data_IF_583649763750
#
_entry.id   IF_583649763750
#
_cell.length_a   1.000
_cell.length_b   1.000
_cell.length_c   1.000
_cell.angle_alpha   90.00
_cell.angle_beta   90.00
_cell.angle_gamma   90.00
#
_symmetry.space_group_name_H-M   'P 1'
#
loop_
_entity.id
_entity.type
_entity.pdbx_description
1 polymer ?
#
# COMPACT_ATOMS: atom_id res chain seq x y z
N UNK A 1 9.60 1.61 -31.79
CA UNK A 1 9.34 1.63 -30.22
C UNK A 1 11.09 1.44 -29.19
N UNK A 2 10.75 2.48 -29.43
CA UNK A 2 12.23 2.93 -28.63
C UNK A 2 12.13 2.67 -27.65
N UNK A 3 12.85 1.61 -26.73
CA UNK A 3 13.15 0.96 -25.70
C UNK A 3 13.92 2.70 -24.73
N UNK A 4 13.31 2.96 -23.67
CA UNK A 4 13.81 4.15 -22.42
C UNK A 4 14.89 3.27 -22.27
N UNK A 5 15.84 3.76 -22.77
CA UNK A 5 17.73 3.07 -21.90
C UNK A 5 17.35 3.93 -20.47
N UNK A 6 17.07 3.34 -19.77
CA UNK A 6 17.06 3.79 -18.30
C UNK A 6 18.48 3.89 -17.63
N UNK A 7 19.36 4.77 -18.24
CA UNK A 7 20.69 5.48 -17.84
C UNK A 7 21.00 5.16 -16.08
N UNK A 8 21.68 4.01 -15.59
CA UNK A 8 21.35 3.67 -14.36
C UNK A 8 23.01 4.61 -14.05
N UNK A 9 23.12 5.66 -14.20
CA UNK A 9 24.25 6.95 -13.76
C UNK A 9 24.20 7.15 -12.45
N UNK A 10 24.57 6.46 -11.73
CA UNK A 10 24.66 7.00 -10.17
C UNK A 10 25.90 6.39 -9.25
N UNK A 11 27.00 6.78 -9.07
CA UNK A 11 28.29 6.91 -7.95
C UNK A 11 28.93 5.67 -7.92
N UNK A 12 29.96 5.63 -8.89
CA UNK A 12 31.48 6.03 -9.22
C UNK A 12 31.53 7.29 -9.27
N UNK A 13 31.89 8.16 -8.07
CA UNK A 13 32.71 9.14 -8.43
C UNK A 13 34.02 9.09 -8.81
N UNK A 14 34.58 9.59 -9.08
CA UNK A 14 36.25 9.01 -9.70
C UNK A 14 37.02 9.86 -8.65
N UNK A 15 36.86 10.87 -8.47
CA UNK A 15 37.36 11.42 -7.38
C UNK A 15 37.70 11.27 -5.38
N UNK A 16 37.02 9.83 -5.24
CA UNK A 16 37.25 9.58 -4.29
C UNK A 16 37.69 7.75 -3.90
N UNK A 17 38.47 7.59 -5.17
CA UNK A 17 39.30 6.57 -4.93
C UNK A 17 40.78 6.25 -4.10
N UNK A 18 40.90 5.92 -3.47
CA UNK A 18 42.28 5.79 -2.22
C UNK A 18 44.17 5.35 -3.38
N UNK A 19 44.36 6.43 -2.93
CA UNK A 19 46.14 6.51 -3.69
C UNK A 19 46.62 5.22 -3.48
N UNK A 20 46.47 4.11 -2.44
CA UNK A 20 46.82 2.83 -1.86
C UNK A 20 45.65 1.72 -3.07
N UNK A 21 45.52 1.51 -3.83
CA UNK A 21 44.13 0.98 -4.24
C UNK A 21 44.28 -0.31 -3.97
N UNK A 22 44.89 -1.31 -3.08
CA UNK A 22 44.85 -2.43 -2.69
C UNK A 22 44.42 -2.69 -1.26
N UNK A 23 44.76 -2.45 -0.93
CA UNK A 23 44.21 -2.41 0.54
C UNK A 23 42.67 -1.81 0.64
N UNK A 24 42.62 -0.45 0.29
CA UNK A 24 41.67 0.12 0.64
C UNK A 24 40.30 -0.46 -0.55
N UNK A 25 40.58 -0.83 -1.40
CA UNK A 25 39.46 -1.18 -2.17
C UNK A 25 39.31 -2.59 -1.30
N UNK A 26 40.01 -3.03 -1.13
CA UNK A 26 39.60 -4.89 -0.48
C UNK A 26 38.99 -4.12 1.20
N UNK A 27 38.77 -3.37 1.72
CA UNK A 27 38.08 -3.15 3.01
C UNK A 27 37.07 -2.89 2.24
N UNK A 28 37.01 -1.49 1.63
CA UNK A 28 35.66 -1.39 0.78
C UNK A 28 34.81 -2.57 0.13
N UNK A 29 35.18 -3.66 -0.13
CA UNK A 29 34.29 -4.56 -1.10
C UNK A 29 34.00 -5.36 0.00
N UNK A 30 34.57 -5.73 1.13
CA UNK A 30 34.49 -6.46 2.52
C UNK A 30 33.27 -5.41 3.22
N UNK A 31 33.17 -4.16 3.48
CA UNK A 31 32.12 -3.65 3.89
C UNK A 31 30.81 -4.22 2.95
N UNK A 32 31.17 -3.36 1.75
CA UNK A 32 29.66 -3.49 0.74
C UNK A 32 29.28 -5.19 1.03
N UNK A 33 29.95 -6.29 1.28
CA UNK A 33 29.45 -7.80 1.30
C UNK A 33 29.12 -8.00 2.14
N UNK A 34 29.21 -7.00 3.22
CA UNK A 34 28.45 -7.20 4.46
C UNK A 34 27.44 -6.41 4.42
N UNK A 35 26.98 -5.23 3.86
CA UNK A 35 26.26 -4.75 4.09
C UNK A 35 25.12 -5.46 2.72
N UNK A 36 25.21 -6.07 1.94
CA UNK A 36 24.50 -6.78 0.61
C UNK A 36 24.19 -7.83 1.42
N UNK A 37 24.55 -8.77 2.37
CA UNK A 37 24.44 -9.93 2.99
C UNK A 37 23.14 -9.70 4.04
N UNK A 38 23.35 -8.45 4.88
CA UNK A 38 22.25 -7.70 5.67
C UNK A 38 20.90 -7.27 4.81
N UNK A 39 21.01 -6.72 3.61
CA UNK A 39 20.27 -6.51 2.50
C UNK A 39 19.35 -7.47 2.26
N UNK A 40 20.08 -8.59 1.83
CA UNK A 40 19.83 -10.01 1.39
C UNK A 40 18.73 -10.59 2.09
N UNK A 41 19.41 -11.06 3.68
CA UNK A 41 18.62 -11.11 5.11
C UNK A 41 17.19 -10.59 4.74
N UNK A 42 17.69 -9.01 4.80
CA UNK A 42 16.26 -8.62 5.15
C UNK A 42 14.81 -8.75 4.06
N UNK A 43 15.81 -8.91 2.69
CA UNK A 43 14.46 -8.77 1.62
C UNK A 43 13.75 -10.36 1.96
N UNK A 44 14.57 -11.22 2.40
CA UNK A 44 14.11 -12.91 2.33
C UNK A 44 13.27 -12.93 3.83
N UNK A 45 13.38 -11.96 4.90
CA UNK A 45 12.42 -12.11 5.55
C UNK A 45 11.03 -11.35 5.56
N UNK A 46 11.21 -10.16 4.42
CA UNK A 46 9.94 -9.44 3.76
C UNK A 46 9.38 -10.18 3.50
N UNK A 47 9.94 -11.24 2.50
CA UNK A 47 9.26 -11.97 1.15
C UNK A 47 8.50 -13.25 2.39
N UNK A 48 9.52 -13.66 3.01
CA UNK A 48 8.63 -14.56 4.17
C UNK A 48 7.25 -14.33 5.03
N UNK A 49 7.51 -12.85 5.60
CA UNK A 49 6.44 -12.37 5.69
C UNK A 49 5.10 -12.01 4.75
N UNK A 50 5.26 -11.45 4.06
CA UNK A 50 4.30 -11.10 2.81
C UNK A 50 3.76 -12.25 2.10
N UNK A 51 4.92 -13.55 1.80
CA UNK A 51 4.85 -14.23 1.22
C UNK A 51 4.21 -15.94 1.24
N UNK A 52 5.00 -15.84 2.87
CA UNK A 52 4.87 -17.45 3.19
C UNK A 52 3.90 -18.20 3.55
N UNK A 53 2.48 -17.68 4.28
CA UNK A 53 1.31 -18.23 3.78
C UNK A 53 0.83 -18.77 2.42
N UNK A 54 1.19 -17.92 1.61
CA UNK A 54 0.81 -17.51 0.47
C UNK A 54 1.87 -18.84 -0.29
N UNK A 55 3.19 -19.10 -0.30
CA UNK A 55 4.08 -20.19 -0.40
C UNK A 55 3.97 -21.43 0.28
N UNK A 56 3.29 -21.80 1.45
CA UNK A 56 3.08 -23.05 1.54
C UNK A 56 1.81 -23.59 0.97
N UNK A 57 0.63 -22.61 1.37
CA UNK A 57 -0.15 -23.01 0.56
C UNK A 57 -0.34 -23.32 -1.09
N UNK A 58 0.76 -22.67 -1.83
CA UNK A 58 0.76 -23.05 -3.12
C UNK A 58 1.65 -24.13 -3.00
N UNK A 59 2.47 -24.87 -2.36
CA UNK A 59 3.21 -25.59 -1.92
C UNK A 59 2.73 -26.83 -2.07
N UNK A 60 1.30 -26.84 -1.01
CA UNK A 60 0.02 -27.77 -0.69
C UNK A 60 -0.55 -28.14 -2.17
N UNK A 61 -1.43 -27.15 -2.66
CA UNK A 61 -2.10 -27.31 -3.67
C UNK A 61 -1.11 -27.78 -4.79
N UNK A 62 0.42 -27.59 -4.65
CA UNK A 62 0.96 -27.99 -6.18
C UNK A 62 1.14 -29.65 -5.98
N UNK A 63 1.67 -30.17 -4.42
CA UNK A 63 1.52 -31.54 -4.58
C UNK A 63 0.27 -31.93 -4.11
N UNK A 64 -1.04 -31.53 -3.83
CA UNK A 64 -1.71 -32.20 -4.31
C UNK A 64 -2.47 -32.58 -5.91
N UNK A 65 -1.74 -31.50 -6.32
CA UNK A 65 -2.09 -31.75 -8.15
C UNK A 65 -0.99 -32.60 -8.53
N UNK A 66 -0.09 -32.78 -8.65
CA UNK A 66 0.86 -33.95 -8.65
C UNK A 66 0.53 -35.13 -8.60
N UNK A 67 0.05 -35.13 -7.18
CA UNK A 67 -0.66 -36.15 -7.04
C UNK A 67 -1.71 -37.21 -7.40
N UNK A 68 -2.70 -36.21 -7.84
CA UNK A 68 -3.79 -36.24 -8.71
C UNK A 68 -3.31 -36.47 -10.15
N UNK A 69 -2.17 -35.68 -10.77
CA UNK A 69 -1.84 -36.28 -12.32
C UNK A 69 -0.87 -37.45 -12.44
N UNK A 70 -0.58 -38.06 -11.21
CA UNK A 70 0.22 -39.17 -11.34
C UNK A 70 -0.73 -40.27 -11.35
N UNK A 71 -2.31 -40.21 -10.69
CA UNK A 71 -3.04 -40.88 -10.81
C UNK A 71 -3.52 -41.42 -11.39
N UNK A 72 -4.05 -40.42 -12.86
CA UNK A 72 -4.27 -40.36 -13.51
C UNK A 72 -3.47 -41.20 -14.46
N UNK A 73 -1.63 -40.97 -15.09
CA UNK A 73 -0.95 -41.51 -15.15
C UNK A 73 -1.21 -43.50 -14.73
N UNK A 74 -1.51 -43.69 -13.85
CA UNK A 74 -1.25 -44.93 -13.27
C UNK A 74 -2.71 -45.59 -13.39
N UNK A 75 -3.71 -44.98 -13.44
CA UNK A 75 -4.95 -45.67 -13.97
C UNK A 75 -4.79 -45.76 -15.08
N UNK A 76 -4.28 -45.59 -16.37
CA UNK A 76 -3.87 -45.81 -17.37
C UNK A 76 -5.19 -44.89 -18.50
N UNK A 77 -5.09 -43.58 -18.45
CA UNK A 77 -5.84 -43.23 -19.57
C UNK A 77 -6.11 -43.50 -20.50
N UNK A 78 -7.40 -43.79 -20.52
CA UNK A 78 -7.97 -44.06 -21.76
C UNK A 78 -8.43 -42.71 -22.84
N UNK A 79 -7.91 -42.73 -23.80
CA UNK A 79 -8.09 -41.50 -23.92
C UNK A 79 -8.59 -41.04 -24.44
N UNK A 80 -9.80 -39.79 -23.88
CA UNK A 80 -11.20 -39.62 -24.57
C UNK A 80 -11.79 -39.84 -25.86
N UNK A 81 -12.43 -40.80 -25.92
CA UNK A 81 -13.20 -40.89 -27.05
C UNK A 81 -13.82 -39.16 -27.82
N UNK A 82 -13.02 -39.37 -28.99
CA UNK A 82 -12.91 -37.76 -29.66
C UNK A 82 -14.42 -37.69 -29.66
N UNK A 83 -14.61 -35.69 -29.21
CA UNK A 83 -15.50 -35.28 -29.00
C UNK A 83 -16.65 -34.72 -30.04
N UNK A 84 -16.38 -35.53 -31.29
CA UNK A 84 -16.96 -35.30 -32.62
C UNK A 84 -18.47 -35.98 -32.84
N UNK A 85 -18.82 -36.92 -31.93
CA UNK A 85 -20.00 -37.51 -31.70
C UNK A 85 -21.00 -36.43 -31.15
N UNK A 86 -22.22 -36.01 -32.30
CA UNK A 86 -22.87 -35.16 -31.92
C UNK A 86 -24.12 -35.74 -31.37
N UNK A 87 -23.96 -36.48 -29.81
CA UNK A 87 -24.60 -37.07 -29.19
C UNK A 87 -25.14 -35.43 -28.36
N UNK A 88 -26.21 -36.02 -27.87
CA UNK A 88 -26.54 -34.21 -26.90
C UNK A 88 -26.51 -34.58 -25.49
N UNK A 89 -25.32 -34.52 -25.45
CA UNK A 89 -24.69 -34.30 -23.65
C UNK A 89 -25.71 -33.56 -22.90
N UNK A 90 -26.15 -34.65 -21.75
CA UNK A 90 -27.30 -33.89 -20.94
C UNK A 90 -26.36 -32.79 -20.06
N UNK A 91 -26.63 -31.53 -20.09
CA UNK A 91 -26.24 -30.81 -19.23
C UNK A 91 -25.44 -30.83 -18.21
N UNK A 92 -24.63 -30.58 -17.75
CA UNK A 92 -24.25 -31.34 -15.94
C UNK A 92 -24.78 -29.74 -15.50
N UNK A 93 -25.94 -30.29 -14.96
CA UNK A 93 -26.10 -29.60 -13.44
C UNK A 93 -25.51 -28.58 -13.29
N UNK A 94 -26.08 -27.81 -13.57
CA UNK A 94 -25.58 -26.33 -13.10
C UNK A 94 -25.48 -25.67 -11.35
N UNK A 95 -24.58 -26.33 -10.97
CA UNK A 95 -23.79 -26.17 -9.59
C UNK A 95 -23.84 -24.84 -9.65
N UNK A 96 -24.35 -23.89 -9.27
CA UNK A 96 -24.58 -22.58 -9.14
C UNK A 96 -23.06 -22.50 -8.50
N UNK A 97 -22.07 -21.89 -8.96
CA UNK A 97 -21.04 -21.43 -8.35
C UNK A 97 -21.10 -20.40 -7.07
N UNK A 98 -21.04 -20.66 -6.30
CA UNK A 98 -21.19 -19.98 -4.89
C UNK A 98 -20.74 -18.85 -4.78
N UNK A 99 -21.66 -17.69 -5.41
CA UNK A 99 -21.00 -15.89 -5.53
C UNK A 99 -19.84 -16.13 -4.35
N UNK A 100 -18.42 -15.88 -4.88
CA UNK A 100 -17.54 -15.41 -3.18
C UNK A 100 -19.11 -14.42 -2.41
N UNK A 101 -18.45 -14.70 -1.45
CA UNK A 101 -19.00 -14.33 0.07
C UNK A 101 -17.55 -13.03 0.43
N UNK A 102 -17.41 -12.47 -0.71
CA UNK A 102 -17.19 -11.33 -0.33
C UNK A 102 -17.60 -10.25 0.21
N UNK A 103 -17.39 -10.30 2.01
CA UNK A 103 -18.46 -8.97 2.53
C UNK A 103 -18.12 -7.95 2.00
N UNK A 104 -19.02 -7.39 0.96
CA UNK A 104 -19.48 -6.43 0.71
C UNK A 104 -20.36 -6.22 1.41
N UNK A 105 -20.95 -6.29 2.57
CA UNK A 105 -21.55 -5.86 3.33
C UNK A 105 -22.21 -4.63 3.03
N UNK A 106 -23.39 -4.08 2.62
CA UNK A 106 -24.15 -2.70 2.77
C UNK A 106 -23.48 -1.92 4.17
N UNK A 107 -22.75 -0.67 3.38
CA UNK A 107 -22.83 -0.14 5.21
C UNK A 107 -23.76 0.36 6.10
N UNK A 108 -23.57 0.63 7.04
CA UNK A 108 -24.20 0.80 8.07
C UNK A 108 -25.34 2.02 7.54
N UNK A 109 -26.73 1.65 7.47
CA UNK A 109 -27.33 2.73 7.40
C UNK A 109 -27.49 4.14 8.47
N UNK A 110 -26.43 4.00 9.30
CA UNK A 110 -26.45 5.15 10.67
C UNK A 110 -25.48 6.17 10.24
N UNK A 111 -24.74 5.62 9.40
CA UNK A 111 -23.24 6.43 8.43
C UNK A 111 -23.83 7.16 7.77
N UNK A 112 -22.87 8.55 7.29
CA UNK A 112 -23.56 9.94 6.87
C UNK A 112 -23.31 9.72 5.67
N UNK A 113 -23.71 9.46 4.66
CA UNK A 113 -23.67 9.27 3.00
C UNK A 113 -23.36 10.58 2.27
N UNK A 114 -22.19 10.37 1.67
CA UNK A 114 -21.80 11.72 0.82
C UNK A 114 -22.43 11.50 -0.54
N UNK A 115 -22.99 11.60 -1.48
CA UNK A 115 -23.53 11.62 -3.19
C UNK A 115 -22.40 12.49 -3.69
N UNK A 116 -21.71 11.67 -4.05
CA UNK A 116 -20.58 12.53 -4.89
C UNK A 116 -21.05 11.95 -6.77
N UNK A 117 -21.84 12.70 -7.91
CA UNK A 117 -21.30 12.30 -9.07
C UNK A 117 -20.75 12.47 -10.31
N UNK A 118 -19.81 11.45 -10.43
CA UNK A 118 -18.74 11.71 -11.18
C UNK A 118 -19.87 11.74 -12.84
N UNK A 119 -19.19 12.96 -13.33
CA UNK A 119 -19.93 13.04 -14.71
C UNK A 119 -18.16 12.94 -15.32
N UNK A 120 -18.14 12.68 -16.87
CA UNK A 120 -17.01 12.68 -17.54
C UNK A 120 -17.01 14.24 -18.37
N UNK A 121 -15.46 14.31 -18.08
CA UNK A 121 -15.34 16.19 -18.81
C UNK A 121 -16.27 16.37 -19.89
N UNK A 122 -15.89 15.40 -21.07
CA UNK A 122 -16.78 15.52 -22.32
C UNK A 122 -17.91 14.70 -22.53
N UNK A 123 -18.94 15.23 -22.83
CA UNK A 123 -20.15 14.69 -23.13
C UNK A 123 -20.45 13.97 -24.37
N UNK A 124 -19.33 14.76 -25.05
CA UNK A 124 -19.70 14.37 -26.74
C UNK A 124 -17.75 13.36 -27.09
N UNK A 125 -18.44 12.24 -27.66
CA UNK A 125 -17.43 11.33 -27.84
C UNK A 125 -15.99 12.08 -29.08
N UNK A 126 -15.24 11.95 -28.47
CA UNK A 126 -13.75 12.27 -28.84
C UNK A 126 -13.44 11.96 -30.68
N UNK A 127 -14.68 10.61 -31.17
CA UNK A 127 -14.16 10.10 -32.39
C UNK A 127 -15.03 10.39 -33.72
N UNK A 128 -16.19 10.77 -33.40
CA UNK A 128 -17.21 10.64 -33.66
C UNK A 128 -18.26 11.99 -33.58
N UNK A 129 -17.76 12.61 -32.30
CA UNK A 129 -18.51 13.82 -32.24
C UNK A 129 -19.93 13.60 -31.97
N UNK A 130 -20.62 12.44 -31.22
CA UNK A 130 -22.07 11.86 -31.09
C UNK A 130 -22.05 12.38 -29.68
N UNK A 131 -23.52 13.04 -29.18
CA UNK A 131 -23.23 13.12 -28.09
C UNK A 131 -24.12 11.65 -26.95
N UNK A 132 -22.91 11.64 -25.76
CA UNK A 132 -22.97 10.55 -25.00
C UNK A 132 -23.95 10.71 -24.47
N UNK A 133 -25.30 9.53 -24.09
CA UNK A 133 -26.36 9.31 -22.99
C UNK A 133 -25.97 8.21 -22.05
N UNK A 134 -26.83 8.52 -20.90
CA UNK A 134 -27.00 7.72 -19.92
C UNK A 134 -27.05 6.63 -20.10
N UNK A 135 -26.27 5.31 -19.87
CA UNK A 135 -26.23 3.64 -20.18
C UNK A 135 -26.86 2.93 -19.10
N UNK A 136 -27.10 3.61 -17.74
CA UNK A 136 -27.10 3.14 -16.52
C UNK A 136 -26.14 3.92 -15.63
N UNK A 137 -26.43 3.47 -14.32
CA UNK A 137 -25.76 4.28 -12.95
C UNK A 137 -24.90 3.25 -12.29
N UNK A 138 -23.62 2.99 -11.74
CA UNK A 138 -22.75 2.60 -10.88
C UNK A 138 -22.74 3.08 -9.39
N UNK A 139 -23.24 2.54 -8.78
CA UNK A 139 -22.84 2.96 -7.13
C UNK A 139 -22.13 2.26 -6.69
N UNK A 140 -21.27 2.80 -5.77
CA UNK A 140 -19.97 2.50 -4.76
C UNK A 140 -20.28 2.91 -3.80
N UNK A 141 -20.26 2.52 -2.80
CA UNK A 141 -20.33 2.90 -1.28
C UNK A 141 -18.79 2.75 -0.90
N UNK A 142 -18.38 4.02 -0.19
CA UNK A 142 -16.50 3.66 0.39
C UNK A 142 -16.60 4.82 1.07
N UNK A 143 -16.14 4.33 2.70
CA UNK A 143 -16.23 4.85 4.12
C UNK A 143 -15.24 5.77 4.13
N UNK A 144 -15.62 7.25 4.33
CA UNK A 144 -14.01 8.02 4.05
C UNK A 144 -13.98 8.26 6.31
N UNK A 145 -12.60 8.08 6.23
CA UNK A 145 -12.17 8.01 7.82
C UNK A 145 -11.82 9.35 7.67
N UNK A 146 -12.37 10.40 8.02
CA UNK A 146 -11.22 11.34 9.20
C UNK A 146 -10.65 11.06 10.40
N UNK A 147 -9.33 11.22 10.06
CA UNK A 147 -8.31 11.00 11.22
C UNK A 147 -8.79 11.67 12.33
N UNK A 148 -8.43 11.21 13.41
CA UNK A 148 -8.79 11.63 14.50
C UNK A 148 -7.90 12.83 15.11
N UNK A 149 -8.80 14.38 15.01
CA UNK A 149 -7.82 15.53 15.33
C UNK A 149 -7.48 15.46 16.75
N UNK A 150 -5.95 15.31 16.85
CA UNK A 150 -5.12 15.39 18.28
C UNK A 150 -5.37 16.61 18.72
N UNK A 151 -6.01 16.12 20.43
CA UNK A 151 -5.71 17.73 20.56
C UNK A 151 -5.29 17.47 22.09
N UNK A 152 -4.36 18.53 22.47
CA UNK A 152 -3.99 18.90 23.60
C UNK A 152 -4.89 19.73 24.58
N UNK A 153 -5.47 18.78 25.60
CA UNK A 153 -6.77 19.57 26.71
C UNK A 153 -5.47 19.98 27.52
N UNK A 154 -5.52 20.94 28.11
CA UNK A 154 -4.65 21.52 29.65
C UNK A 154 -5.72 22.13 30.28
N UNK A 155 -6.40 21.56 30.77
CA UNK A 155 -7.35 21.86 32.03
C UNK A 155 -6.55 22.88 33.00
N UNK A 156 -6.72 24.11 33.30
CA UNK A 156 -6.33 24.73 34.21
C UNK A 156 -7.19 24.22 35.82
N UNK A 157 -6.19 24.01 37.03
CA UNK A 157 -6.98 23.57 37.88
C UNK A 157 -5.98 24.94 39.07
N UNK A 158 -7.10 25.61 39.31
CA UNK A 158 -6.63 26.45 40.22
C UNK A 158 -6.01 25.49 41.78
N UNK A 159 -5.42 25.73 42.17
CA UNK A 159 -4.53 25.64 43.45
C UNK A 159 -5.00 26.13 45.10
N UNK A 160 -6.56 25.98 45.59
CA UNK A 160 -6.36 26.77 46.76
C UNK A 160 -5.72 26.45 47.90
N UNK A 161 -5.18 27.66 48.34
CA UNK A 161 -4.30 26.84 49.70
C UNK A 161 -5.33 28.05 50.98
N UNK A 162 -4.69 27.91 52.06
CA UNK A 162 -5.34 28.54 53.05
C UNK A 162 -4.50 29.37 53.82
N UNK A 163 -4.66 30.62 53.56
CA UNK A 163 -3.55 31.95 54.17
C UNK A 163 -3.44 31.74 55.58
N UNK A 164 -1.82 31.05 56.01
CA UNK A 164 -1.30 31.15 57.58
C UNK A 164 -0.63 32.14 57.64
N UNK A 165 -0.71 33.02 58.56
CA UNK A 165 0.41 34.33 58.67
C UNK A 165 1.62 34.42 57.62
N UNK A 166 2.30 35.77 57.20
CA UNK A 166 3.37 36.02 56.32
C UNK A 166 5.04 35.51 57.23
N UNK A 167 4.99 34.57 56.65
CA UNK A 167 6.92 34.32 56.81
C UNK A 167 7.36 34.50 55.13
N UNK A 168 8.04 35.34 55.26
CA UNK A 168 9.00 35.58 54.27
C UNK A 168 10.33 34.74 53.65
N UNK A 169 9.73 33.80 52.59
CA UNK A 169 10.52 33.27 51.81
C UNK A 169 10.72 32.15 51.14
N UNK A 170 9.83 32.30 50.06
CA UNK A 170 9.60 30.97 49.12
C UNK A 170 8.62 31.72 47.76
N UNK A 171 9.82 31.69 46.67
CA UNK A 171 9.81 32.15 45.34
C UNK A 171 8.87 30.84 44.58
N UNK A 172 7.83 31.08 44.02
CA UNK A 172 6.86 30.31 43.35
C UNK A 172 7.66 31.00 41.92
N UNK A 173 8.26 29.90 40.94
CA UNK A 173 9.31 29.78 40.09
C UNK A 173 7.76 29.08 39.05
N UNK A 174 7.05 30.40 38.29
CA UNK A 174 5.72 29.61 37.44
C UNK A 174 6.62 29.73 36.09
N UNK A 175 7.27 28.76 35.67
CA UNK A 175 7.73 28.46 34.20
C UNK A 175 6.37 27.92 33.19
N UNK A 176 6.09 29.35 32.53
CA UNK A 176 5.66 29.53 31.24
C UNK A 176 6.41 28.42 30.30
N UNK A 177 5.97 26.98 29.93
CA UNK A 177 6.32 26.29 28.73
C UNK A 177 5.81 27.27 27.55
N UNK A 178 6.07 28.04 26.64
CA UNK A 178 5.40 28.32 25.50
C UNK A 178 6.27 27.64 24.50
N UNK A 179 5.45 26.37 23.66
CA UNK A 179 5.93 25.47 22.80
C UNK A 179 6.30 26.61 21.61
N UNK A 180 7.04 26.24 21.11
CA UNK A 180 7.61 27.42 19.77
C UNK A 180 5.93 27.27 18.90
N UNK A 181 5.59 27.87 18.24
CA UNK A 181 4.87 27.93 16.99
C UNK A 181 6.28 27.99 16.12
N UNK A 182 5.90 27.04 15.17
CA UNK A 182 7.02 26.79 14.25
C UNK A 182 6.51 27.78 12.78
N UNK A 183 7.52 28.77 12.79
CA UNK A 183 7.13 29.53 11.73
C UNK A 183 6.55 29.12 10.69
N UNK A 184 5.31 29.78 10.06
CA UNK A 184 4.24 29.49 9.10
C UNK A 184 5.01 30.14 7.32
N UNK A 185 4.97 28.86 6.62
CA UNK A 185 5.55 29.32 5.64
C UNK A 185 5.54 30.32 4.62
N UNK A 186 6.94 30.59 4.30
CA UNK A 186 7.20 31.48 2.97
C UNK A 186 6.00 31.93 2.14
N UNK A 187 5.52 33.01 2.26
CA UNK A 187 4.54 33.78 1.02
C UNK A 187 5.19 33.76 -0.23
N UNK A 188 4.90 32.89 -1.18
CA UNK A 188 4.97 33.14 -2.69
C UNK A 188 5.78 34.08 -2.85
N UNK A 189 6.78 33.78 -3.98
CA UNK A 189 7.46 34.99 -4.48
C UNK A 189 7.04 35.87 -5.61
N UNK A 190 6.54 37.12 -5.48
CA UNK A 190 6.09 37.73 -6.88
C UNK A 190 7.02 37.94 -8.04
N UNK A 191 6.54 37.09 -9.24
CA UNK A 191 6.94 37.15 -10.54
C UNK A 191 7.35 38.57 -11.30
N UNK A 192 8.62 37.92 -11.74
CA UNK A 192 9.36 38.53 -12.34
C UNK A 192 8.87 39.21 -13.85
N UNK A 193 8.85 40.73 -13.82
CA UNK A 193 8.41 40.99 -15.01
C UNK A 193 10.03 41.28 -16.21
N UNK A 194 9.44 40.42 -17.20
CA UNK A 194 10.46 41.01 -18.43
C UNK A 194 11.75 40.86 -19.04
#
# INVERSE_FOLDING_TARGET
>A
MEWAHVSFDHMIRPDALPTDPAAALTEMVLALDVENEELRVAMRTLKEMLFGKRSERLAALVAEQLALELDDLETGATPPVSANDDAPAAKPSDRLRKKARRNIGALPKHLLRCEQVLEPEATACSGCQGQLHKIGEDVSEVPDVIPAMERVSAPDRERHGLDRARDSRGGLEVRLVFAAVPAGGDPGRPGRPS
#
